data_IF_823086589190
#
_entry.id   IF_823086589190
#
_cell.length_a   1.000
_cell.length_b   1.000
_cell.length_c   1.000
_cell.angle_alpha   90.00
_cell.angle_beta   90.00
_cell.angle_gamma   90.00
#
_symmetry.space_group_name_H-M   'P 1'
#
loop_
_entity.id
_entity.type
_entity.pdbx_description
1 polymer ?
#
# COMPACT_ATOMS: atom_id res chain seq x y z
N UNK A 1 8.74 -6.56 17.89
CA UNK A 1 7.92 -6.77 17.51
C UNK A 1 7.59 -5.78 15.73
N UNK A 2 6.77 -6.33 15.32
CA UNK A 2 6.13 -5.87 13.81
C UNK A 2 4.79 -5.29 13.65
N UNK A 3 3.92 -4.42 12.81
CA UNK A 3 3.19 -4.05 12.67
C UNK A 3 2.97 -4.04 11.43
N UNK A 4 1.78 -4.08 10.59
CA UNK A 4 1.31 -3.65 9.02
C UNK A 4 0.03 -3.11 9.38
N UNK A 5 0.36 -1.70 8.49
CA UNK A 5 -0.90 -1.00 8.39
C UNK A 5 -1.25 -1.61 7.08
N UNK A 6 -2.87 -1.72 7.08
CA UNK A 6 -3.38 -1.94 6.13
C UNK A 6 -4.79 -0.59 5.58
N UNK A 7 -3.99 -0.42 4.37
CA UNK A 7 -5.13 0.42 3.65
C UNK A 7 -6.51 0.36 3.37
N UNK A 8 -7.32 0.08 4.09
CA UNK A 8 -8.57 -0.13 2.95
C UNK A 8 -10.08 1.37 3.61
N UNK A 9 -9.72 2.30 4.10
CA UNK A 9 -10.75 3.71 3.82
C UNK A 9 -10.81 4.29 2.75
N UNK A 10 -10.07 3.78 1.27
CA UNK A 10 -10.36 4.40 0.38
C UNK A 10 -11.41 4.62 -0.11
N UNK A 11 -12.17 5.60 -0.48
CA UNK A 11 -13.72 5.70 -1.37
C UNK A 11 -13.74 5.26 -2.57
N UNK A 12 -12.54 4.73 -3.68
CA UNK A 12 -12.95 4.11 -4.99
C UNK A 12 -13.61 5.26 -5.67
N UNK A 13 -13.67 6.31 -5.59
CA UNK A 13 -14.96 7.14 -6.52
C UNK A 13 -14.18 6.90 -7.94
N UNK A 14 -13.94 6.75 -8.52
CA UNK A 14 -13.60 6.17 -10.10
C UNK A 14 -14.66 4.66 -10.28
N UNK A 15 -14.47 3.87 -9.03
CA UNK A 15 -15.36 2.66 -8.86
C UNK A 15 -16.58 2.83 -8.76
N UNK A 16 -17.09 3.76 -7.89
CA UNK A 16 -18.74 3.81 -7.62
C UNK A 16 -19.76 3.66 -8.67
N UNK A 17 -19.50 4.06 -9.80
CA UNK A 17 -20.35 3.27 -10.74
C UNK A 17 -20.63 2.16 -11.10
N UNK A 18 -20.14 0.94 -10.51
CA UNK A 18 -19.66 -0.40 -10.68
C UNK A 18 -19.39 -1.31 -9.82
N UNK A 19 -18.98 -0.65 -8.55
CA UNK A 19 -19.12 -1.50 -7.09
C UNK A 19 -18.89 -0.37 -6.07
N UNK A 20 -20.27 -0.93 -4.96
CA UNK A 20 -20.53 -0.19 -3.65
C UNK A 20 -18.96 0.00 -2.74
N UNK A 21 -18.28 -1.34 -2.83
CA UNK A 21 -17.29 -0.86 -2.24
C UNK A 21 -16.38 -1.87 -2.97
N UNK A 22 -15.06 -1.47 -3.47
CA UNK A 22 -13.95 -2.29 -3.96
C UNK A 22 -12.62 -2.94 -3.27
N UNK A 23 -12.80 -2.76 -1.96
CA UNK A 23 -11.88 -3.69 -1.54
C UNK A 23 -12.73 -4.86 -0.77
N UNK A 24 -14.32 -5.11 -0.31
CA UNK A 24 -15.02 -5.62 -0.51
C UNK A 24 -15.55 -6.54 -1.89
N UNK A 25 -14.91 -6.03 -2.95
CA UNK A 25 -15.35 -6.63 -4.08
C UNK A 25 -14.53 -8.38 -4.14
N UNK A 26 -15.42 -9.15 -4.41
CA UNK A 26 -14.97 -10.72 -4.74
C UNK A 26 -14.01 -11.05 -5.87
N UNK A 27 -13.26 -11.55 -5.95
CA UNK A 27 -11.83 -11.88 -6.37
C UNK A 27 -11.84 -13.16 -6.60
N UNK A 28 -11.91 -14.25 -7.34
CA UNK A 28 -11.58 -15.76 -7.15
C UNK A 28 -12.03 -17.04 -5.80
N UNK A 29 -13.18 -15.78 -5.11
CA UNK A 29 -13.68 -16.83 -3.67
C UNK A 29 -13.03 -15.77 -2.70
N UNK A 30 -12.57 -14.66 -2.85
CA UNK A 30 -12.70 -13.88 -2.18
C UNK A 30 -12.37 -12.37 -2.12
N UNK A 31 -12.41 -11.48 -0.86
CA UNK A 31 -12.51 -10.17 -1.39
C UNK A 31 -11.10 -9.80 -1.58
N UNK A 32 -10.87 -9.00 -2.38
CA UNK A 32 -9.35 -8.24 -2.17
C UNK A 32 -8.77 -7.91 -1.01
N UNK A 33 -9.10 -7.87 -0.09
CA UNK A 33 -8.74 -6.78 1.22
C UNK A 33 -8.32 -8.83 2.02
N UNK A 34 -9.31 -9.76 1.56
CA UNK A 34 -8.80 -11.19 2.22
C UNK A 34 -7.46 -11.00 1.53
N UNK A 35 -7.26 -11.29 0.19
CA UNK A 35 -6.43 -11.62 -0.58
C UNK A 35 -4.93 -10.94 0.25
N UNK A 36 -4.97 -9.82 -0.05
CA UNK A 36 -4.14 -9.17 0.79
C UNK A 36 -4.08 -9.45 2.41
N UNK A 37 -4.67 -9.96 3.26
CA UNK A 37 -4.58 -10.75 4.42
C UNK A 37 -3.67 -11.62 4.47
N UNK A 38 -4.52 -12.39 2.89
CA UNK A 38 -3.52 -13.66 3.22
C UNK A 38 -1.73 -13.78 2.95
N UNK A 39 -1.81 -12.92 2.08
CA UNK A 39 0.06 -12.27 2.16
C UNK A 39 0.80 -12.87 3.28
N UNK A 40 0.28 -11.65 4.33
CA UNK A 40 0.79 -11.07 5.84
C UNK A 40 0.33 -11.99 6.72
N UNK A 41 -0.63 -13.23 6.73
CA UNK A 41 -0.56 -14.05 7.30
C UNK A 41 -0.09 -15.44 7.14
N UNK A 42 0.65 -15.43 5.64
CA UNK A 42 1.38 -16.57 5.03
C UNK A 42 2.89 -16.23 5.52
N UNK A 43 3.42 -15.15 5.22
CA UNK A 43 4.46 -14.34 5.80
C UNK A 43 5.08 -14.35 7.19
N UNK A 44 4.07 -14.47 8.32
CA UNK A 44 4.00 -14.12 9.17
C UNK A 44 5.04 -12.82 9.87
N UNK A 45 5.04 -11.70 9.27
CA UNK A 45 6.12 -11.28 9.54
C UNK A 45 5.68 -9.94 10.59
N UNK A 46 4.40 -10.03 10.84
CA UNK A 46 3.39 -8.75 11.50
C UNK A 46 2.86 -9.50 12.83
N UNK A 47 3.07 -8.73 14.29
CA UNK A 47 2.07 -9.11 14.82
C UNK A 47 0.89 -8.04 15.42
N UNK A 48 1.18 -7.08 14.65
CA UNK A 48 0.13 -5.93 14.63
C UNK A 48 -1.04 -5.40 13.86
N UNK A 49 -2.22 -6.03 13.27
CA UNK A 49 -2.66 -5.75 12.34
C UNK A 49 -3.36 -4.18 12.39
N UNK A 50 -2.78 -2.97 11.63
CA UNK A 50 -3.85 -2.08 11.75
C UNK A 50 -4.59 -2.04 10.60
N UNK A 51 -5.88 -2.03 10.68
CA UNK A 51 -6.69 -1.93 9.31
C UNK A 51 -7.41 -0.56 9.55
N UNK A 52 -7.17 0.12 8.43
CA UNK A 52 -7.76 1.55 8.26
C UNK A 52 -9.35 1.57 7.58
N UNK A 53 -10.67 2.13 7.96
CA UNK A 53 -11.84 2.03 7.75
C UNK A 53 -12.46 3.45 7.20
N UNK A 54 -13.33 3.62 6.34
CA UNK A 54 -14.15 4.78 5.82
C UNK A 54 -15.24 5.33 7.09
N UNK A 55 -15.77 3.88 6.89
CA UNK A 55 -17.53 4.14 7.85
C UNK A 55 -17.67 3.25 8.61
N UNK A 56 -19.15 3.37 9.44
CA UNK A 56 -19.09 1.99 10.29
C UNK A 56 -19.74 0.69 9.43
N UNK A 57 -20.26 0.96 8.51
CA UNK A 57 -20.54 -0.16 7.71
C UNK A 57 -19.40 -1.44 7.26
N UNK A 58 -18.27 -0.35 6.99
CA UNK A 58 -17.14 -1.07 6.12
C UNK A 58 -16.44 -1.83 7.39
N UNK A 59 -16.69 -1.17 8.61
CA UNK A 59 -15.64 -1.07 10.10
C UNK A 59 -16.31 -2.48 10.20
N UNK A 60 -17.24 -3.21 10.22
CA UNK A 60 -18.30 -4.43 10.73
C UNK A 60 -17.18 -5.34 10.36
N UNK A 61 -17.97 -4.76 8.34
CA UNK A 61 -16.98 -6.28 7.25
C UNK A 61 -15.56 -6.32 7.72
N UNK A 62 -14.69 -5.34 7.68
CA UNK A 62 -13.10 -5.59 7.75
C UNK A 62 -13.02 -6.21 9.04
N UNK A 63 -13.74 -5.91 9.97
CA UNK A 63 -13.32 -6.44 11.30
C UNK A 63 -13.65 -7.97 11.67
N UNK A 64 -14.65 -8.26 10.97
CA UNK A 64 -15.10 -9.68 10.60
C UNK A 64 -14.12 -10.54 10.34
N UNK A 65 -13.38 -9.65 8.92
CA UNK A 65 -12.56 -10.71 8.24
C UNK A 65 -11.58 -10.83 8.28
N UNK A 66 -11.12 -9.32 9.06
CA UNK A 66 -9.79 -9.30 9.87
C UNK A 66 -9.29 -10.75 10.81
N UNK A 67 -10.03 -10.60 11.55
CA UNK A 67 -10.60 -11.14 12.50
C UNK A 67 -10.38 -12.89 12.37
N UNK A 68 -10.98 -13.26 11.40
CA UNK A 68 -11.13 -14.74 10.71
C UNK A 68 -9.49 -14.75 10.02
N UNK A 69 -9.16 -14.05 9.30
CA UNK A 69 -7.79 -14.20 8.85
C UNK A 69 -6.10 -13.73 9.91
N UNK A 70 -6.71 -13.34 10.78
CA UNK A 70 -5.49 -13.35 12.13
C UNK A 70 -4.97 -14.63 12.42
N UNK A 71 -3.46 -14.93 12.40
CA UNK A 71 -3.31 -16.05 13.09
C UNK A 71 -3.64 -15.66 14.45
N UNK A 72 -3.13 -16.71 14.97
CA UNK A 72 -3.36 -17.07 16.84
C UNK A 72 -1.44 -16.23 17.08
N UNK A 73 -2.21 -15.02 17.76
CA UNK A 73 -1.19 -14.17 18.74
C UNK A 73 -1.38 -12.72 18.12
N UNK A 74 -2.09 -12.47 16.61
CA UNK A 74 -1.72 -11.41 15.64
C UNK A 74 -2.97 -10.53 16.54
N UNK A 75 -2.67 -9.42 16.73
CA UNK A 75 -3.23 -8.41 17.26
C UNK A 75 -4.05 -7.55 16.06
N UNK A 76 -5.41 -7.22 15.97
CA UNK A 76 -6.10 -6.64 14.79
C UNK A 76 -6.72 -5.63 15.70
N UNK A 77 -6.35 -4.20 15.23
CA UNK A 77 -6.86 -2.77 15.40
C UNK A 77 -7.62 -2.19 14.12
N UNK A 78 -8.90 -2.08 14.40
CA UNK A 78 -9.47 -1.13 13.63
C UNK A 78 -9.28 0.52 13.95
N UNK A 79 -8.86 1.33 12.78
CA UNK A 79 -8.56 2.63 12.95
C UNK A 79 -9.80 3.54 12.11
N UNK A 80 -9.97 4.86 12.20
CA UNK A 80 -10.97 5.67 11.05
C UNK A 80 -9.90 6.16 10.17
N UNK A 81 -10.03 5.66 9.17
CA UNK A 81 -8.85 6.96 7.99
C UNK A 81 -9.58 8.23 8.05
N UNK A 82 -8.52 8.94 7.55
CA UNK A 82 -8.60 10.03 7.05
C UNK A 82 -9.19 10.68 5.71
N UNK A 83 -9.10 11.93 5.91
CA UNK A 83 -9.91 12.34 4.58
C UNK A 83 -9.07 12.05 3.14
N UNK A 84 -7.37 12.11 3.32
CA UNK A 84 -6.42 11.87 2.61
C UNK A 84 -5.94 10.17 3.27
N UNK A 85 -4.87 9.86 2.27
CA UNK A 85 -4.56 8.47 2.13
C UNK A 85 -3.05 8.49 3.72
N UNK A 86 -2.37 10.09 3.33
CA UNK A 86 -1.42 10.00 4.68
C UNK A 86 -2.60 10.32 5.98
N UNK A 87 -2.97 11.12 5.93
CA UNK A 87 -4.34 10.92 7.68
C UNK A 87 -4.35 9.38 8.00
N UNK A 88 -4.71 8.91 6.86
CA UNK A 88 -5.24 7.66 7.65
C UNK A 88 -3.99 6.71 7.63
N UNK A 89 -3.25 6.88 7.65
CA UNK A 89 -1.39 6.67 7.86
C UNK A 89 -1.34 7.26 9.06
N UNK A 90 -1.41 8.65 9.42
CA UNK A 90 -0.83 8.97 10.60
C UNK A 90 -1.96 8.33 11.56
N UNK A 91 -3.07 7.99 11.31
CA UNK A 91 -4.22 7.50 12.17
C UNK A 91 -3.99 6.47 12.94
N UNK A 92 -3.63 5.35 12.28
CA UNK A 92 -2.62 4.46 12.10
C UNK A 92 -1.70 4.54 12.99
N UNK A 93 -0.58 5.07 12.59
CA UNK A 93 0.56 5.23 13.61
C UNK A 93 0.33 5.79 14.83
N UNK A 94 -0.72 6.72 15.09
CA UNK A 94 -1.13 6.55 16.22
C UNK A 94 -1.17 5.53 17.76
N UNK A 95 -1.91 4.70 17.01
CA UNK A 95 -1.83 3.13 17.38
C UNK A 95 -0.99 2.79 17.81
N UNK A 96 0.19 2.64 17.24
CA UNK A 96 1.33 1.66 17.45
C UNK A 96 2.14 2.11 18.51
N UNK A 97 2.58 1.22 19.50
CA UNK A 97 3.00 1.19 20.54
C UNK A 97 4.95 1.18 20.43
N UNK A 98 5.73 1.61 21.27
CA UNK A 98 7.40 1.87 21.28
C UNK A 98 7.49 0.28 21.17
N UNK A 99 7.24 -0.43 21.02
CA UNK A 99 7.59 -2.04 21.11
C UNK A 99 8.01 -2.49 19.07
N UNK A 100 7.13 -1.86 18.57
CA UNK A 100 7.02 -1.82 17.17
C UNK A 100 8.41 -1.65 16.58
N UNK A 101 9.15 -2.37 16.15
CA UNK A 101 10.22 -1.95 15.26
C UNK A 101 10.45 -1.85 13.60
N UNK A 102 9.43 -2.26 13.01
CA UNK A 102 9.03 -2.58 11.47
C UNK A 102 7.48 -2.46 11.85
N UNK A 103 7.31 -1.27 10.75
CA UNK A 103 6.15 -1.14 9.97
C UNK A 103 5.93 -0.94 8.16
N UNK A 104 5.10 -2.09 8.28
CA UNK A 104 4.58 -2.24 6.60
C UNK A 104 3.41 -1.25 6.33
N UNK A 105 3.28 -0.38 5.87
CA UNK A 105 1.99 0.04 4.51
C UNK A 105 1.95 -0.88 3.74
N UNK A 106 0.43 -0.94 3.58
CA UNK A 106 0.13 -1.51 2.32
C UNK A 106 -1.60 -0.91 2.27
N UNK A 107 -1.49 -0.48 0.65
CA UNK A 107 -2.46 -0.44 -0.12
C UNK A 107 -3.33 -1.95 -0.23
N UNK A 108 -4.86 -2.30 0.02
CA UNK A 108 -5.57 -3.28 0.40
C UNK A 108 -6.34 -3.32 -1.09
N UNK A 109 -5.95 -2.49 -1.67
CA UNK A 109 -6.55 -2.16 -3.06
C UNK A 109 -4.90 -2.86 -3.98
N UNK A 110 -4.09 -3.50 -3.78
CA UNK A 110 -3.03 -4.42 -4.03
C UNK A 110 -3.26 -5.89 -4.10
N UNK A 111 -4.00 -6.22 -4.09
CA UNK A 111 -4.61 -7.80 -3.70
C UNK A 111 -3.33 -8.85 -4.03
N UNK A 112 -2.66 -8.87 -5.14
CA UNK A 112 -1.44 -9.40 -5.58
C UNK A 112 -0.15 -9.90 -5.22
N UNK A 113 -0.23 -9.30 -3.86
CA UNK A 113 1.04 -9.00 -2.93
C UNK A 113 1.34 -10.24 -2.68
N UNK A 114 2.49 -11.02 -2.37
CA UNK A 114 3.09 -12.40 -1.95
C UNK A 114 3.75 -12.48 -0.80
N UNK A 115 3.57 -13.10 0.09
CA UNK A 115 4.74 -13.83 1.63
C UNK A 115 5.98 -13.55 1.23
N UNK A 116 6.27 -13.81 0.25
CA UNK A 116 8.46 -13.80 -0.27
C UNK A 116 8.56 -12.57 -0.19
N UNK A 117 7.47 -11.65 -1.06
CA UNK A 117 7.83 -10.32 -0.82
C UNK A 117 8.20 -9.27 0.30
N UNK A 118 6.91 -9.83 1.06
CA UNK A 118 7.03 -9.23 2.39
C UNK A 118 8.24 -9.88 3.47
N UNK A 119 8.59 -11.14 3.47
CA UNK A 119 9.84 -11.28 3.89
C UNK A 119 11.12 -10.64 3.36
N UNK A 120 11.03 -10.32 2.24
CA UNK A 120 12.26 -9.55 1.30
C UNK A 120 12.03 -8.15 2.00
N UNK A 121 11.19 -7.61 2.03
CA UNK A 121 10.96 -6.25 2.43
C UNK A 121 11.55 -5.95 4.11
N UNK A 122 10.97 -6.94 4.98
CA UNK A 122 11.43 -7.30 6.10
C UNK A 122 13.07 -7.04 6.25
N UNK A 123 14.18 -7.77 5.31
CA UNK A 123 15.40 -8.19 5.74
C UNK A 123 15.84 -7.07 4.99
N UNK A 124 15.33 -6.60 4.05
CA UNK A 124 16.10 -4.85 3.55
C UNK A 124 15.60 -3.82 4.10
N UNK A 125 14.59 -4.20 4.89
CA UNK A 125 14.12 -2.74 6.04
C UNK A 125 14.98 -2.82 7.26
N UNK A 126 15.45 -4.04 7.83
CA UNK A 126 16.09 -4.28 8.74
C UNK A 126 17.99 -3.43 8.89
N UNK A 127 17.85 -4.15 7.27
CA UNK A 127 19.25 -3.96 7.09
C UNK A 127 19.47 -2.40 6.50
N UNK A 128 18.77 -1.29 5.79
CA UNK A 128 18.94 -0.39 4.99
C UNK A 128 17.86 0.52 6.36
N UNK A 129 17.12 0.41 7.40
CA UNK A 129 16.20 1.47 7.60
C UNK A 129 14.59 1.54 7.00
N UNK A 130 14.29 1.52 5.51
CA UNK A 130 13.50 1.45 4.71
C UNK A 130 13.64 0.97 3.55
N UNK A 131 12.46 -0.29 2.80
CA UNK A 131 12.68 -0.16 2.01
C UNK A 131 11.05 -0.93 1.42
N UNK A 132 11.12 -0.31 -0.23
CA UNK A 132 9.72 -0.54 -0.90
C UNK A 132 9.69 -1.29 -2.04
N UNK A 133 8.67 -1.99 -2.25
CA UNK A 133 7.94 -2.76 -3.52
C UNK A 133 8.32 -1.83 -4.72
N UNK A 134 8.53 -2.35 -6.22
CA UNK A 134 8.47 -1.06 -7.02
C UNK A 134 8.89 -1.88 -8.16
N UNK A 135 8.78 -1.65 -9.40
CA UNK A 135 8.95 -1.92 -10.36
C UNK A 135 9.64 -1.35 -11.40
N UNK A 136 10.78 -1.30 -12.57
CA UNK A 136 10.99 -0.90 -13.47
C UNK A 136 10.11 -0.07 -14.61
N UNK A 137 10.22 1.12 -14.75
CA UNK A 137 9.63 1.35 -15.89
C UNK A 137 9.48 1.02 -17.45
N UNK A 138 8.67 0.53 -18.16
CA UNK A 138 8.73 -0.41 -19.23
C UNK A 138 8.46 0.71 -20.29
N UNK A 139 7.40 1.95 -20.29
CA UNK A 139 6.91 2.56 -21.13
C UNK A 139 7.78 3.64 -20.99
N UNK A 140 7.43 4.03 -22.57
CA UNK A 140 8.14 5.63 -22.53
C UNK A 140 7.58 6.90 -21.89
N UNK A 141 8.06 7.48 -20.90
CA UNK A 141 7.83 8.17 -20.11
C UNK A 141 8.10 9.86 -21.08
N UNK A 142 7.20 10.94 -20.90
CA UNK A 142 6.97 11.74 -21.81
C UNK A 142 7.02 13.15 -20.32
N UNK A 143 7.55 14.22 -20.25
CA UNK A 143 7.35 15.39 -19.30
C UNK A 143 6.19 15.77 -19.95
N UNK A 144 5.11 16.53 -19.77
CA UNK A 144 4.47 17.13 -20.38
C UNK A 144 4.84 19.14 -20.65
N UNK A 145 4.40 20.01 -21.45
CA UNK A 145 4.80 21.29 -21.44
C UNK A 145 3.78 21.70 -21.03
N UNK A 146 4.17 23.04 -20.57
CA UNK A 146 2.49 23.88 -20.19
C UNK A 146 2.08 24.25 -21.83
N UNK A 147 0.57 24.28 -21.64
CA UNK A 147 -0.19 24.52 -22.64
C UNK A 147 -1.42 25.04 -22.25
N UNK A 148 -1.91 26.11 -22.98
CA UNK A 148 -3.51 25.76 -23.21
C UNK A 148 -4.59 25.68 -23.43
N UNK A 149 -3.79 24.69 -24.12
CA UNK A 149 -5.11 23.75 -25.05
C UNK A 149 -5.56 22.37 -24.74
N UNK A 150 -6.55 21.82 -25.38
CA UNK A 150 -7.69 21.25 -24.24
C UNK A 150 -6.44 19.97 -24.13
N UNK A 151 -5.32 19.49 -24.88
CA UNK A 151 -4.51 17.95 -24.88
C UNK A 151 -3.45 18.74 -24.55
N UNK A 152 -2.61 17.98 -23.49
CA UNK A 152 -1.08 17.48 -23.09
C UNK A 152 -0.41 17.67 -23.91
N UNK A 153 0.68 18.55 -24.21
CA UNK A 153 1.37 18.58 -25.12
C UNK A 153 2.84 17.82 -24.60
N UNK A 154 3.06 16.56 -25.75
CA UNK A 154 4.60 16.03 -25.19
C UNK A 154 5.73 16.90 -25.03
N UNK A 155 6.21 16.73 -24.04
CA UNK A 155 7.64 17.85 -23.48
C UNK A 155 9.05 17.20 -24.02
N UNK A 156 10.01 17.42 -23.21
CA UNK A 156 11.48 16.19 -22.91
C UNK A 156 11.05 14.40 -22.87
N UNK A 157 11.83 13.80 -23.22
CA UNK A 157 11.82 12.42 -23.03
C UNK A 157 12.28 12.10 -21.74
N UNK A 158 11.76 11.76 -20.52
CA UNK A 158 12.54 11.28 -18.99
C UNK A 158 13.29 9.72 -19.38
N UNK A 159 14.49 10.01 -19.09
CA UNK A 159 15.88 8.83 -19.06
C UNK A 159 14.67 7.40 -18.18
N UNK A 160 14.09 6.41 -19.19
CA UNK A 160 13.31 5.57 -17.99
C UNK A 160 14.14 4.34 -17.49
N UNK A 161 15.86 4.58 -17.49
CA UNK A 161 16.61 3.48 -17.33
C UNK A 161 17.06 3.72 -15.63
N UNK A 162 16.37 5.10 -14.96
CA UNK A 162 16.57 5.80 -13.87
C UNK A 162 14.92 5.44 -12.84
N UNK A 163 13.72 5.27 -13.18
CA UNK A 163 12.85 4.93 -13.29
C UNK A 163 12.36 4.20 -12.80
N UNK A 164 11.51 4.20 -11.91
CA UNK A 164 10.72 2.72 -10.94
C UNK A 164 9.32 3.34 -10.39
N UNK A 165 8.21 2.46 -10.42
CA UNK A 165 6.94 2.55 -9.97
C UNK A 165 6.73 2.36 -8.75
N UNK A 166 6.40 2.74 -8.67
CA UNK A 166 6.55 2.43 -6.93
C UNK A 166 5.19 1.56 -6.96
N UNK A 167 5.37 0.62 -5.53
CA UNK A 167 4.44 0.07 -5.27
C UNK A 167 3.93 0.20 -3.69
N UNK A 168 2.83 -0.99 -2.89
CA UNK A 168 3.31 -1.10 -1.75
C UNK A 168 3.55 -2.93 -1.61
N UNK A 169 3.65 -3.16 -0.52
CA UNK A 169 3.80 -2.44 0.85
C UNK A 169 5.31 -1.71 0.87
N UNK A 170 5.02 -0.59 1.46
CA UNK A 170 5.97 -0.04 1.91
C UNK A 170 6.58 -0.13 3.81
N UNK A 171 8.10 -0.10 3.21
CA UNK A 171 8.38 -0.87 4.91
C UNK A 171 9.46 -0.17 5.56
N UNK A 172 9.41 0.16 6.47
CA UNK A 172 10.22 1.14 7.30
C UNK A 172 10.74 0.94 8.91
N UNK A 173 11.61 1.30 9.66
CA UNK A 173 12.06 0.87 10.75
C UNK A 173 10.88 1.80 11.58
N UNK A 174 10.20 1.77 12.72
CA UNK A 174 9.03 2.51 13.21
C UNK A 174 9.62 4.04 13.15
N UNK A 175 10.32 4.99 13.84
CA UNK A 175 11.06 5.57 14.05
C UNK A 175 11.34 6.76 12.96
N UNK A 176 11.72 6.36 11.90
CA UNK A 176 12.08 6.71 10.94
C UNK A 176 10.77 6.74 10.26
N UNK A 177 9.83 6.33 9.96
CA UNK A 177 8.39 6.33 9.31
C UNK A 177 7.64 7.71 10.35
N UNK A 178 7.82 7.26 11.67
CA UNK A 178 7.05 8.39 12.52
C UNK A 178 7.64 9.58 12.40
N UNK A 179 9.09 9.78 12.41
CA UNK A 179 9.81 11.17 12.24
C UNK A 179 9.58 11.62 10.50
N UNK A 180 9.85 11.24 9.61
CA UNK A 180 9.31 11.71 8.21
C UNK A 180 7.83 11.98 7.74
N UNK A 181 7.11 11.35 8.70
CA UNK A 181 5.40 11.77 8.68
C UNK A 181 5.31 12.79 9.45
N UNK A 182 5.37 13.14 10.99
CA UNK A 182 5.58 14.01 11.39
C UNK A 182 5.90 15.41 10.56
N UNK A 183 7.65 15.01 10.08
CA UNK A 183 7.95 16.15 9.21
C UNK A 183 7.15 16.95 8.06
N UNK A 184 6.41 16.06 7.42
CA UNK A 184 5.66 16.30 6.01
C UNK A 184 4.46 16.52 6.91
N UNK A 185 4.09 16.77 7.83
CA UNK A 185 2.56 17.05 8.47
C UNK A 185 3.47 18.54 9.22
N UNK A 186 4.11 18.73 9.70
CA UNK A 186 4.26 20.16 10.60
C UNK A 186 4.93 21.13 8.79
N UNK A 187 5.38 20.93 8.09
CA UNK A 187 5.68 21.44 6.76
C UNK A 187 4.66 21.29 5.80
N UNK A 188 3.87 21.03 6.10
CA UNK A 188 2.17 21.19 5.28
C UNK A 188 2.49 20.28 3.71
N UNK A 189 3.42 19.76 3.65
CA UNK A 189 3.67 18.94 2.43
C UNK A 189 2.76 17.65 1.72
N UNK A 190 2.87 17.69 0.72
CA UNK A 190 2.03 16.83 -0.04
C UNK A 190 2.96 15.39 -0.14
N UNK A 191 2.79 14.88 0.50
CA UNK A 191 3.18 13.54 0.26
C UNK A 191 2.42 12.76 -0.46
N UNK A 192 2.77 11.51 -1.56
CA UNK A 192 2.02 10.91 -2.23
C UNK A 192 2.26 9.44 -1.59
N UNK A 193 2.89 9.06 -0.22
CA UNK A 193 3.50 7.55 -0.24
C UNK A 193 4.47 7.86 0.92
N UNK A 194 4.46 6.58 1.65
CA UNK A 194 5.37 6.70 2.57
C UNK A 194 7.16 7.00 2.72
N UNK A 195 7.36 6.70 1.25
CA UNK A 195 8.95 6.89 0.78
C UNK A 195 9.36 8.01 0.39
N UNK A 196 8.07 8.84 -0.11
CA UNK A 196 8.40 10.40 -0.08
C UNK A 196 8.67 11.13 1.39
N UNK A 197 7.79 10.58 2.63
CA UNK A 197 7.72 11.25 3.80
C UNK A 197 9.17 10.98 4.44
N UNK A 198 9.67 9.69 4.49
CA UNK A 198 11.07 9.24 4.72
C UNK A 198 12.14 10.26 3.95
N UNK A 199 12.02 10.21 2.31
CA UNK A 199 12.98 10.92 1.56
C UNK A 199 12.88 12.67 2.38
N UNK A 200 12.30 12.96 2.95
CA UNK A 200 12.66 14.64 3.81
C UNK A 200 13.78 14.50 4.99
N UNK A 201 13.66 13.10 5.10
CA UNK A 201 14.54 13.18 6.05
C UNK A 201 16.01 13.03 5.94
N UNK A 202 16.36 13.10 4.20
CA UNK A 202 17.24 12.46 3.21
C UNK A 202 17.93 10.87 3.85
N UNK A 203 17.06 10.12 4.35
CA UNK A 203 17.34 8.66 4.37
C UNK A 203 16.75 7.88 2.65
N UNK A 204 17.90 7.10 2.57
CA UNK A 204 17.58 6.04 1.10
C UNK A 204 16.96 5.13 1.40
N UNK A 205 15.71 5.10 0.71
CA UNK A 205 14.78 3.82 0.54
C UNK A 205 15.09 2.74 -0.54
N UNK A 206 15.55 1.50 -0.08
CA UNK A 206 15.77 0.63 -1.01
C UNK A 206 14.60 0.23 -1.98
N UNK A 207 14.90 0.40 -3.03
CA UNK A 207 13.62 0.06 -3.85
C UNK A 207 13.90 -1.65 -4.00
N UNK A 208 12.92 -3.03 -4.22
CA UNK A 208 12.77 -3.82 -3.94
C UNK A 208 11.95 -4.33 -4.95
N UNK A 209 12.64 -5.06 -6.70
CA UNK A 209 11.67 -5.61 -7.62
C UNK A 209 10.61 -6.49 -7.46
N UNK A 210 9.28 -6.45 -7.47
CA UNK A 210 8.46 -7.12 -7.28
C UNK A 210 8.60 -8.70 -7.67
N UNK A 211 8.89 -8.39 -9.65
CA UNK A 211 9.37 -9.81 -10.08
C UNK A 211 7.67 -10.33 -10.63
N UNK A 212 6.85 -9.50 -10.25
CA UNK A 212 5.70 -10.22 -11.10
C UNK A 212 4.22 -8.96 -10.47
N UNK A 213 3.22 -9.15 -11.66
CA UNK A 213 2.39 -8.17 -11.48
C UNK A 213 1.86 -8.13 -10.37
N UNK A 214 1.76 -6.49 -10.00
CA UNK A 214 1.39 -6.18 -8.17
C UNK A 214 0.10 -4.98 -8.36
N UNK A 215 -0.80 -5.42 -9.65
CA UNK A 215 -1.30 -4.16 -9.80
C UNK A 215 -2.40 -3.42 -8.59
N UNK A 216 -2.35 -2.09 -8.85
CA UNK A 216 -3.57 -1.18 -8.13
C UNK A 216 -4.80 -0.97 -8.40
N UNK A 217 -6.17 -2.22 -7.91
CA UNK A 217 -7.11 -1.83 -8.35
C UNK A 217 -7.56 -0.61 -8.11
N UNK A 218 -7.91 0.12 -9.48
CA UNK A 218 -8.18 1.46 -9.08
C UNK A 218 -9.60 2.10 -10.14
N UNK A 219 -9.51 1.14 -11.64
CA UNK A 219 -10.25 1.32 -12.33
C UNK A 219 -11.27 -0.22 -12.86
N UNK A 220 -12.45 0.03 -13.20
CA UNK A 220 -13.11 -1.43 -13.12
C UNK A 220 -12.63 -2.42 -14.18
N UNK A 221 -11.42 -1.93 -15.26
CA UNK A 221 -10.77 -2.64 -16.08
C UNK A 221 -10.06 -3.37 -15.11
N UNK A 222 -9.39 -3.31 -13.56
CA UNK A 222 -8.51 -3.36 -13.06
C UNK A 222 -9.01 -4.53 -11.91
N UNK A 223 -10.03 -4.81 -12.35
CA UNK A 223 -10.64 -6.20 -11.48
C UNK A 223 -10.56 -7.61 -12.42
N UNK A 224 -10.88 -6.67 -14.12
CA UNK A 224 -10.91 -8.34 -14.74
C UNK A 224 -9.64 -8.37 -15.29
N UNK A 225 -8.64 -7.82 -14.96
CA UNK A 225 -6.94 -8.44 -14.75
C UNK A 225 -6.72 -8.89 -13.62
N UNK A 226 -6.74 -8.21 -12.83
CA UNK A 226 -7.14 -9.06 -11.02
C UNK A 226 -7.53 -10.89 -11.37
N UNK A 227 -8.66 -10.91 -11.87
CA UNK A 227 -9.29 -12.15 -12.05
C UNK A 227 -8.32 -12.97 -13.17
N UNK A 228 -8.07 -12.42 -13.80
CA UNK A 228 -6.60 -13.42 -14.96
C UNK A 228 -5.90 -13.79 -14.33
N UNK A 229 -5.38 -12.80 -13.60
CA UNK A 229 -3.67 -12.97 -12.60
C UNK A 229 -3.95 -14.47 -11.67
N UNK A 230 -5.54 -13.74 -11.14
CA UNK A 230 -6.13 -15.45 -9.94
C UNK A 230 -5.95 -16.88 -10.76
N UNK A 231 -6.73 -16.69 -12.04
CA UNK A 231 -6.63 -17.62 -12.45
C UNK A 231 -5.63 -18.74 -13.28
N UNK A 232 -4.59 -17.63 -13.92
CA UNK A 232 -3.27 -17.93 -14.30
C UNK A 232 -2.44 -18.48 -12.87
N UNK A 233 -2.44 -18.03 -11.62
CA UNK A 233 -1.76 -18.95 -10.73
C UNK A 233 -2.19 -19.89 -10.14
N UNK A 234 -3.70 -20.22 -10.92
CA UNK A 234 -4.15 -21.74 -10.03
C UNK A 234 -3.76 -23.16 -11.51
N UNK A 235 -3.85 -22.66 -12.66
CA UNK A 235 -3.22 -23.52 -13.74
C UNK A 235 -1.43 -23.36 -13.56
#
# INVERSE_FOLDING_TARGET
MNAAILLAAGRGSRMRKCVDDKILYEVGGCTLFAKSLLAFREAAVANLWIVTYRDQSQKELLESEASKMAPEGVKVILVKGGEERRHSVQNALAKITPEIQIIFVHDCARPMIRAKSLVKLLSVAIETGGATLAHPVRDTIKQTRENQGPHPIAGHTVDRSSLWAMETPQTFQAELLREGMAQAIAENLSVTDETSAVGLLGHPVSLVDSGYPNPKVTTPADLSYIEFLINKEKA
#
